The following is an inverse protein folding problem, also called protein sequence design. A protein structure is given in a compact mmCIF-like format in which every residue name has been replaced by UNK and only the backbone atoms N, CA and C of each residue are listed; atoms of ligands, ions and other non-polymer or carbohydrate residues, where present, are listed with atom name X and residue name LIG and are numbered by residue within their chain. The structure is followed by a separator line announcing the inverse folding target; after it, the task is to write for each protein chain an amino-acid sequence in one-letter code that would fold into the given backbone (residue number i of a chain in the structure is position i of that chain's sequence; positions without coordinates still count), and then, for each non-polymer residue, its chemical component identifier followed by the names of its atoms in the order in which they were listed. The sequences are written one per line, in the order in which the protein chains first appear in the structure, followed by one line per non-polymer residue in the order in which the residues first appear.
data_IF_032697696537
#
_entry.id   IF_032697696537
#
_cell.length_a   1.000
_cell.length_b   1.000
_cell.length_c   1.000
_cell.angle_alpha   90.00
_cell.angle_beta   90.00
_cell.angle_gamma   90.00
#
_symmetry.space_group_name_H-M   'P 1'
#
loop_
_entity.id
_entity.type
_entity.pdbx_description
1 polymer ?
#
# COMPACT_ATOMS: atom_id res chain seq x y z
N UNK A 1 -21.81 4.46 -1.60
CA UNK A 1 -20.56 5.07 -1.00
C UNK A 1 -20.51 5.61 0.21
N UNK A 2 -19.84 5.29 0.87
CA UNK A 2 -19.91 6.04 2.32
C UNK A 2 -18.99 7.05 2.02
N UNK A 3 -19.35 8.19 2.82
CA UNK A 3 -18.22 9.82 2.78
C UNK A 3 -16.91 8.97 3.01
N UNK A 4 -16.23 8.12 4.13
CA UNK A 4 -14.52 8.01 3.83
C UNK A 4 -14.47 7.16 2.54
N UNK A 5 -14.66 6.24 1.71
CA UNK A 5 -14.66 5.65 0.53
C UNK A 5 -14.41 7.17 -0.45
N UNK A 6 -15.37 7.91 -0.54
CA UNK A 6 -15.36 9.01 -1.99
C UNK A 6 -14.00 10.00 -1.20
N UNK A 7 -14.16 10.13 -0.08
CA UNK A 7 -13.02 11.28 0.55
C UNK A 7 -11.68 10.38 0.61
N UNK A 8 -11.58 9.37 0.44
CA UNK A 8 -10.49 8.31 -0.07
C UNK A 8 -10.42 8.65 -1.41
N UNK A 9 -10.87 8.24 -2.24
CA UNK A 9 -10.83 8.21 -3.69
C UNK A 9 -10.48 10.26 -4.48
N UNK A 10 -11.27 10.82 -3.52
CA UNK A 10 -10.73 12.09 -4.27
C UNK A 10 -9.34 12.99 -3.48
N UNK A 11 -8.91 12.24 -2.12
CA UNK A 11 -7.42 12.48 -2.04
C UNK A 11 -6.26 11.51 -2.46
N UNK A 12 -6.30 10.54 -3.29
CA UNK A 12 -5.94 9.56 -4.26
C UNK A 12 -5.75 10.20 -5.64
N UNK A 13 -7.36 11.08 -5.88
CA UNK A 13 -7.05 11.60 -7.35
C UNK A 13 -6.41 12.91 -7.66
N UNK A 14 -6.37 13.61 -6.19
CA UNK A 14 -5.41 14.69 -5.73
C UNK A 14 -4.39 14.18 -5.99
N UNK A 15 -3.57 12.82 -5.70
CA UNK A 15 -2.34 12.70 -5.66
C UNK A 15 -1.77 12.47 -7.03
N UNK A 16 -2.73 12.04 -8.02
CA UNK A 16 -2.64 11.79 -9.50
C UNK A 16 -2.16 13.34 -10.51
N UNK A 17 -2.79 14.42 -9.55
CA UNK A 17 -2.43 15.30 -10.25
C UNK A 17 -0.99 16.28 -10.24
N UNK A 18 -0.69 15.72 -8.92
CA UNK A 18 0.81 16.00 -8.77
C UNK A 18 1.72 15.72 -9.81
N UNK A 19 2.96 16.74 -9.78
CA UNK A 19 4.38 15.51 -10.83
C UNK A 19 4.03 14.58 -10.29
N UNK A 20 4.60 13.45 -10.96
CA UNK A 20 5.41 12.25 -11.06
C UNK A 20 6.69 12.65 -9.54
N UNK A 21 6.48 11.35 -9.12
CA UNK A 21 5.44 10.28 -8.49
C UNK A 21 4.46 10.37 -8.12
N UNK A 22 3.71 11.39 -7.78
CA UNK A 22 2.40 12.15 -7.73
C UNK A 22 2.40 11.62 -5.83
N UNK A 23 3.78 11.93 -5.33
CA UNK A 23 3.47 12.17 -3.97
C UNK A 23 3.69 13.36 -2.78
N UNK A 24 2.77 13.21 -1.90
CA UNK A 24 2.55 14.58 -0.70
C UNK A 24 2.32 13.95 0.56
N UNK A 25 3.34 14.00 1.64
CA UNK A 25 3.50 13.67 3.08
C UNK A 25 2.20 14.22 3.88
N UNK A 26 2.16 15.31 3.46
CA UNK A 26 0.74 16.26 4.11
C UNK A 26 -0.47 15.00 3.83
N UNK A 27 -0.51 14.68 2.18
CA UNK A 27 -1.77 13.64 1.67
C UNK A 27 -1.32 12.52 2.45
N UNK A 28 -0.79 11.98 2.07
CA UNK A 28 -0.56 10.64 2.87
C UNK A 28 -0.80 10.69 4.33
N UNK A 29 -0.42 11.31 5.16
CA UNK A 29 -1.23 11.44 6.73
C UNK A 29 -2.25 11.43 6.96
N UNK A 30 -2.99 12.01 5.73
CA UNK A 30 -4.43 12.68 5.76
C UNK A 30 -5.43 11.15 5.32
N UNK A 31 -4.69 10.70 4.19
CA UNK A 31 -5.30 9.32 3.77
C UNK A 31 -5.19 8.24 4.98
N UNK A 32 -4.29 7.92 5.74
CA UNK A 32 -3.86 7.18 6.91
C UNK A 32 -4.92 7.22 7.56
N UNK A 33 -4.91 8.99 8.27
CA UNK A 33 -6.24 9.26 9.13
C UNK A 33 -7.34 8.76 8.68
N UNK A 34 -7.93 8.72 7.59
CA UNK A 34 -9.08 8.84 7.10
C UNK A 34 -9.14 7.04 7.19
N UNK A 35 -8.41 6.03 6.70
CA UNK A 35 -8.47 4.49 6.83
C UNK A 35 -8.56 4.52 8.28
N UNK A 36 -7.18 4.67 9.00
CA UNK A 36 -7.32 4.34 10.52
C UNK A 36 -8.51 5.06 11.46
N UNK A 37 -9.72 5.65 10.96
CA UNK A 37 -10.83 6.39 12.27
C UNK A 37 -11.84 5.68 11.11
N UNK A 38 -11.52 4.92 10.12
CA UNK A 38 -12.92 4.51 9.47
C UNK A 38 -12.83 3.08 9.16
N UNK A 39 -11.81 2.15 10.31
CA UNK A 39 -11.65 0.85 10.12
C UNK A 39 -12.93 -0.26 9.70
N UNK A 40 -13.82 0.26 10.46
CA UNK A 40 -15.37 -0.30 10.13
C UNK A 40 -15.54 -0.97 8.54
N UNK A 41 -14.98 0.12 8.47
CA UNK A 41 -15.26 0.01 6.62
C UNK A 41 -13.57 -0.55 5.79
N UNK A 42 -13.20 -0.88 6.60
CA UNK A 42 -11.78 -1.54 6.01
C UNK A 42 -11.42 -2.30 4.73
N UNK A 43 -12.71 -2.91 4.34
CA UNK A 43 -12.69 -3.83 3.12
C UNK A 43 -13.04 -2.86 2.04
N UNK A 44 -13.99 -1.88 1.71
CA UNK A 44 -14.00 -0.86 1.05
C UNK A 44 -12.87 0.20 0.74
N UNK A 45 -12.49 0.56 2.25
CA UNK A 45 -11.21 1.26 2.02
C UNK A 45 -9.95 0.56 1.01
N UNK A 46 -9.82 -0.55 1.35
CA UNK A 46 -8.87 -1.62 0.54
C UNK A 46 -9.39 -2.05 -0.78
N UNK A 47 -10.39 -2.16 -1.04
CA UNK A 47 -10.91 -2.71 -2.42
C UNK A 47 -10.47 -1.29 -3.15
N UNK A 48 -10.98 0.19 -2.62
CA UNK A 48 -10.51 1.12 -3.52
C UNK A 48 -9.58 1.79 -2.78
N UNK A 49 -8.27 1.27 -2.61
CA UNK A 49 -6.85 1.30 -2.85
C UNK A 49 -6.52 0.32 -3.89
N UNK A 50 -7.15 -0.91 -3.83
CA UNK A 50 -7.02 -1.70 -5.01
C UNK A 50 -7.23 -1.11 -6.44
N UNK A 51 -8.36 -0.68 -6.33
CA UNK A 51 -8.75 -0.26 -7.68
C UNK A 51 -8.48 0.88 -8.09
N UNK A 52 -8.06 1.86 -7.24
CA UNK A 52 -7.35 3.22 -7.44
C UNK A 52 -5.59 2.54 -8.34
N UNK A 53 -5.04 1.92 -7.53
CA UNK A 53 -3.86 1.54 -7.56
C UNK A 53 -3.64 1.06 -9.11
N UNK A 54 -4.65 -0.09 -9.78
CA UNK A 54 -4.79 -0.61 -10.80
C UNK A 54 -5.11 0.45 -12.09
N UNK A 55 -5.88 1.41 -12.10
CA UNK A 55 -5.71 2.26 -13.27
C UNK A 55 -5.02 3.98 -12.80
N UNK A 56 -3.83 3.82 -11.78
CA UNK A 56 -3.14 5.03 -11.89
C UNK A 56 -2.48 4.88 -12.51
N UNK A 57 -1.25 5.73 -13.85
CA UNK A 57 -0.45 5.23 -14.45
C UNK A 57 1.00 4.80 -13.89
N UNK A 58 1.56 4.46 -14.45
CA UNK A 58 3.44 3.80 -13.54
C UNK A 58 3.27 4.75 -12.75
N UNK A 59 3.92 5.90 -13.34
CA UNK A 59 4.61 7.00 -12.97
C UNK A 59 3.79 7.56 -11.86
N UNK A 60 2.83 7.50 -11.46
CA UNK A 60 2.23 7.75 -9.86
C UNK A 60 2.32 6.66 -9.29
N UNK A 61 1.89 5.38 -9.53
CA UNK A 61 1.70 4.25 -8.47
C UNK A 61 2.76 4.22 -7.13
N UNK A 62 3.83 4.87 -7.36
CA UNK A 62 4.54 4.56 -6.42
C UNK A 62 3.66 5.82 -5.10
N UNK A 63 3.13 7.36 -5.57
CA UNK A 63 2.91 7.85 -4.85
C UNK A 63 1.50 7.12 -3.94
N UNK A 64 0.60 6.18 -4.62
CA UNK A 64 -0.04 5.19 -4.26
C UNK A 64 0.28 3.82 -3.23
N UNK A 65 1.40 3.53 -3.31
CA UNK A 65 1.82 2.49 -3.20
C UNK A 65 2.27 2.79 -1.46
N UNK A 66 2.89 4.16 -1.31
CA UNK A 66 3.12 4.63 -0.23
C UNK A 66 2.16 5.39 0.77
N UNK A 67 1.17 5.34 0.31
CA UNK A 67 -0.34 5.45 0.86
C UNK A 67 -0.82 3.95 1.62
N UNK A 68 -0.83 2.64 0.80
CA UNK A 68 -0.97 1.32 0.78
C UNK A 68 0.40 1.60 2.26
N UNK A 69 1.65 1.97 2.36
CA UNK A 69 2.63 1.31 3.38
C UNK A 69 2.01 1.92 4.54
N UNK A 70 1.62 3.24 4.27
CA UNK A 70 1.48 4.26 5.10
C UNK A 70 0.44 3.51 6.40
N UNK A 71 -0.75 3.53 5.55
CA UNK A 71 -2.08 2.77 6.13
C UNK A 71 -1.75 1.44 6.93
N UNK A 72 -1.14 0.36 5.99
CA UNK A 72 -0.43 -1.02 6.51
C UNK A 72 0.27 -1.03 8.00
N UNK A 73 1.25 -0.12 8.02
CA UNK A 73 2.30 -0.21 9.27
C UNK A 73 1.60 0.56 10.35
N UNK A 74 0.30 1.89 10.21
CA UNK A 74 -0.60 2.22 11.27
C UNK A 74 -1.57 1.29 11.48
N UNK A 75 -2.31 0.12 10.92
CA UNK A 75 -3.44 -0.91 11.31
C UNK A 75 -2.36 -1.80 11.66
N UNK A 76 -1.07 -2.20 11.44
CA UNK A 76 -0.53 -3.40 12.40
C UNK A 76 0.31 -2.60 13.55
N UNK A 77 0.25 -1.34 13.91
CA UNK A 77 0.27 -0.74 15.19
C UNK A 77 -0.71 -0.99 15.87
N UNK A 78 -1.74 -0.51 15.29
CA UNK A 78 -2.72 -0.55 15.98
C UNK A 78 -3.51 -1.74 16.29
N UNK A 79 -3.35 -2.49 15.33
CA UNK A 79 -3.64 -4.11 15.77
C UNK A 79 -2.46 -4.99 16.98
N UNK A 80 -1.67 -4.42 17.44
CA UNK A 80 -0.69 -4.78 18.28
C UNK A 80 -0.99 -3.73 19.35
N UNK A 81 -1.59 -3.02 19.42
CA UNK A 81 -1.95 -2.28 20.85
C UNK A 81 -3.70 -2.99 20.94
N UNK A 82 -4.42 -3.11 20.21
CA UNK A 82 -5.46 -3.82 20.24
C UNK A 82 -5.62 -5.56 20.64
N UNK A 83 -4.39 -6.06 21.12
CA UNK A 83 -3.91 -7.56 20.91
C UNK A 83 -4.52 -8.10 19.59
N UNK A 84 -5.26 -7.86 18.57
CA UNK A 84 -5.37 -7.99 17.58
C UNK A 84 -4.92 -9.19 16.85
N UNK A 85 -4.75 -10.60 16.63
CA UNK A 85 -4.10 -11.43 15.86
C UNK A 85 -4.48 -11.18 14.41
N UNK A 86 -3.26 -10.79 13.64
CA UNK A 86 -3.69 -10.70 12.28
C UNK A 86 -3.29 -12.14 11.20
N UNK A 87 -4.63 -12.39 10.82
CA UNK A 87 -5.12 -13.80 10.14
C UNK A 87 -6.09 -13.77 9.61
N UNK A 88 -5.92 -14.95 8.15
CA UNK A 88 -7.63 -14.98 7.76
C UNK A 88 -8.82 -14.91 8.49
N UNK A 89 -9.26 -15.23 10.13
CA UNK A 89 -9.80 -15.43 11.42
C UNK A 89 -10.46 -14.16 11.66
N UNK A 90 -9.14 -12.63 11.25
CA UNK A 90 -9.74 -11.97 12.16
C UNK A 90 -11.14 -11.20 11.80
N UNK A 91 -11.82 -11.12 12.50
CA UNK A 91 -12.93 -10.29 12.66
C UNK A 91 -13.19 -8.83 11.67
N UNK A 92 -14.24 -8.33 10.55
CA UNK A 92 -14.37 -7.97 9.66
C UNK A 92 -14.48 -6.66 10.43
N UNK A 93 -14.09 -5.03 10.02
CA UNK A 93 -13.95 -4.34 10.59
C UNK A 93 -12.92 -3.89 11.98
N UNK A 94 -11.97 -4.85 11.72
CA UNK A 94 -10.89 -4.91 12.58
C UNK A 94 -9.70 -4.40 12.14
N UNK A 95 -8.34 -3.58 12.80
CA UNK A 95 -7.19 -3.74 12.24
C UNK A 95 -6.41 -5.03 11.79
N UNK A 96 -6.44 -5.97 12.19
CA UNK A 96 -5.80 -6.94 12.03
C UNK A 96 -6.65 -7.43 10.53
N UNK A 97 -7.69 -7.93 10.61
CA UNK A 97 -8.23 -7.82 8.83
C UNK A 97 -8.19 -7.22 7.54
N UNK A 98 -8.07 -5.47 8.20
CA UNK A 98 -7.77 -4.98 7.01
C UNK A 98 -6.17 -5.07 7.00
N UNK A 99 -5.41 -4.69 8.06
CA UNK A 99 -3.92 -5.77 7.35
C UNK A 99 -3.78 -6.93 7.00
N UNK A 100 -4.70 -7.73 6.89
CA UNK A 100 -4.47 -9.03 6.25
C UNK A 100 -5.15 -8.91 5.02
N UNK A 101 -5.70 -8.42 4.20
CA UNK A 101 -6.59 -7.85 3.00
C UNK A 101 -5.42 -6.85 2.61
N UNK A 102 -4.86 -6.26 2.83
CA UNK A 102 -3.50 -5.82 2.03
C UNK A 102 -2.38 -6.76 2.08
N UNK A 103 -2.06 -7.42 3.00
CA UNK A 103 -1.18 -8.61 2.68
C UNK A 103 -1.13 -9.33 1.67
N UNK A 104 -3.04 -10.00 1.74
CA UNK A 104 -3.10 -10.85 0.52
C UNK A 104 -3.05 -9.69 -0.54
N UNK A 105 -3.20 -8.65 -1.37
CA UNK A 105 -3.14 -7.76 -2.42
C UNK A 105 -1.85 -7.33 -2.82
N UNK A 106 -1.05 -7.15 -1.48
CA UNK A 106 0.23 -7.14 -1.69
C UNK A 106 1.25 -7.91 -2.81
N UNK A 107 1.36 -8.83 -3.62
CA UNK A 107 1.76 -9.52 -4.65
C UNK A 107 1.49 -8.98 -5.98
N UNK A 108 0.05 -8.73 -5.98
CA UNK A 108 -1.28 -8.01 -7.24
C UNK A 108 -0.23 -6.51 -7.65
N UNK A 109 -0.34 -5.79 -6.10
CA UNK A 109 0.87 -4.25 -6.17
C UNK A 109 2.06 -4.61 -6.43
N UNK A 110 2.75 -5.48 -6.03
CA UNK A 110 4.62 -5.39 -6.60
C UNK A 110 4.67 -6.05 -7.82
N UNK A 111 3.89 -7.29 -8.03
CA UNK A 111 3.99 -7.32 -9.74
C UNK A 111 3.45 -6.09 -10.97
N UNK A 112 3.14 -5.62 -10.95
CA UNK A 112 1.97 -4.38 -11.10
C UNK A 112 2.83 -3.07 -11.66
N UNK A 113 3.40 -2.79 -10.44
CA UNK A 113 4.55 -1.64 -10.09
C UNK A 113 6.13 -1.53 -10.61
N UNK A 114 6.20 -2.97 -10.30
CA UNK A 114 8.04 -3.35 -10.85
C UNK A 114 7.89 -3.41 -12.85
N UNK A 115 6.28 -3.64 -13.39
CA UNK A 115 6.60 -3.76 -14.80
C UNK A 115 6.43 -2.80 -15.27
N UNK A 116 5.38 -1.89 -14.72
CA UNK A 116 4.84 -0.25 -15.23
C UNK A 116 5.71 1.21 -14.54
N UNK A 117 6.58 1.25 -13.26
CA UNK A 117 7.23 2.38 -12.87
C UNK A 117 8.49 2.94 -13.44
N UNK A 118 8.97 3.97 -13.75
CA UNK A 118 9.97 4.07 -14.19
C UNK A 118 10.83 3.48 -13.14
N UNK A 119 12.55 3.63 -14.09
CA UNK A 119 13.76 3.33 -13.26
C UNK A 119 14.04 3.84 -11.41
N UNK A 120 13.95 4.91 -11.97
CA UNK A 120 14.56 6.47 -11.26
C UNK A 120 13.19 5.70 -9.88
N UNK A 121 11.93 5.53 -10.38
CA UNK A 121 11.14 5.07 -8.70
C UNK A 121 11.49 3.60 -8.30
N UNK A 122 11.81 2.40 -9.11
CA UNK A 122 12.20 0.64 -8.68
C UNK A 122 13.23 1.13 -7.72
N UNK A 123 14.21 2.05 -7.83
CA UNK A 123 14.80 2.47 -6.73
C UNK A 123 14.41 2.76 -5.19
N UNK A 124 13.63 3.38 -5.33
CA UNK A 124 12.52 3.51 -4.55
C UNK A 124 11.61 2.56 -3.94
N UNK A 125 11.30 2.22 -4.48
CA UNK A 125 10.37 0.68 -4.40
C UNK A 125 11.63 -0.52 -4.07
N UNK A 126 12.46 -0.85 -4.37
CA UNK A 126 13.31 -1.98 -3.54
C UNK A 126 13.88 -0.95 -2.05
N UNK A 127 14.02 -0.11 -1.81
CA UNK A 127 13.96 0.96 -0.36
C UNK A 127 12.73 0.89 0.06
N UNK A 128 11.53 0.57 0.28
CA UNK A 128 10.83 0.33 0.71
C UNK A 128 10.11 -1.10 1.41
N UNK A 129 10.75 -2.24 0.06
CA UNK A 129 10.96 -3.29 0.40
C UNK A 129 11.81 -3.82 1.50
N UNK A 130 12.89 -2.96 1.85
CA UNK A 130 13.79 -2.79 2.53
C UNK A 130 13.50 -2.80 3.85
N UNK A 131 12.44 -1.46 4.09
CA UNK A 131 11.96 -1.20 5.21
C UNK A 131 10.80 -2.02 5.60
N UNK A 132 10.12 -3.07 4.79
CA UNK A 132 9.19 -4.01 5.34
C UNK A 132 10.19 -4.89 5.65
N UNK A 133 11.27 -5.25 5.23
CA UNK A 133 11.87 -6.79 5.96
C UNK A 133 12.36 -6.17 6.89
N UNK A 134 13.04 -5.05 7.47
CA UNK A 134 13.29 -4.69 8.64
C UNK A 134 12.74 -4.62 9.45
N UNK A 135 11.16 -4.16 9.60
CA UNK A 135 10.08 -4.18 10.35
C UNK A 135 9.55 -5.65 10.26
N UNK A 136 9.92 -6.20 9.87
CA UNK A 136 9.41 -7.91 9.64
C UNK A 136 7.61 -7.56 9.19
N UNK A 137 7.42 -6.21 8.47
CA UNK A 137 6.14 -5.82 7.77
C UNK A 137 5.08 -7.47 7.55
N UNK A 138 5.60 -7.70 6.44
CA UNK A 138 5.59 -9.11 5.44
C UNK A 138 6.20 -10.26 5.66
N UNK A 139 5.91 -11.55 5.04
CA UNK A 139 6.86 -12.21 5.22
C UNK A 139 8.30 -12.58 3.88
N UNK A 140 9.52 -13.07 4.65
CA UNK A 140 10.78 -12.65 3.87
C UNK A 140 10.71 -13.66 3.06
N UNK A 141 9.93 -14.38 2.53
CA UNK A 141 10.08 -15.46 0.85
C UNK A 141 9.15 -14.59 0.58
N UNK A 142 7.99 -13.63 0.66
CA UNK A 142 7.59 -12.74 -0.55
C UNK A 142 8.37 -11.73 -0.96
N UNK A 143 9.11 -11.13 0.15
CA UNK A 143 9.89 -9.43 0.19
C UNK A 143 11.12 -10.26 -0.54
N UNK A 144 12.05 -11.61 -0.61
CA UNK A 144 12.90 -11.70 -1.71
C UNK A 144 12.56 -12.14 -2.74
N UNK A 145 11.10 -12.51 -2.78
CA UNK A 145 10.33 -12.56 -4.33
C UNK A 145 10.34 -11.36 -5.18
N UNK A 146 10.20 -10.23 -4.58
CA UNK A 146 9.88 -8.94 -4.98
C UNK A 146 11.53 -8.22 -5.67
N UNK A 147 12.41 -8.42 -4.75
CA UNK A 147 14.01 -8.09 -4.84
C UNK A 147 14.29 -8.51 -6.19
N UNK A 148 13.95 -10.07 -6.11
CA UNK A 148 14.51 -10.52 -6.95
C UNK A 148 13.94 -10.26 -8.53
N UNK A 149 12.49 -9.62 -8.54
CA UNK A 149 12.14 -9.23 -9.83
C UNK A 149 12.66 -7.98 -10.20
N UNK A 150 12.62 -7.03 -8.98
CA UNK A 150 13.65 -5.60 -8.60
C UNK A 150 15.09 -5.66 -9.64
N UNK A 151 15.53 -6.51 -9.57
CA UNK A 151 16.74 -6.65 -9.58
C UNK A 151 17.09 -7.26 -11.69
N UNK A 152 16.16 -8.27 -11.42
CA UNK A 152 16.01 -8.96 -12.57
C UNK A 152 16.03 -8.03 -14.35
N UNK A 153 15.17 -7.01 -13.76
CA UNK A 153 14.99 -5.65 -14.53
C UNK A 153 16.42 -5.00 -14.82
N UNK A 154 17.18 -5.13 -14.26
CA UNK A 154 18.64 -4.54 -14.93
C UNK A 154 19.36 -5.37 -15.82
N UNK A 155 18.48 -6.13 -16.00
CA UNK A 155 19.82 -7.07 -17.44
C UNK A 155 19.31 -6.61 -18.83
N UNK A 156 20.01 -5.25 -19.19
CA UNK A 156 21.00 -5.20 -20.17
C UNK A 156 19.38 -4.36 -21.49
N UNK A 157 19.95 -3.09 -21.40
CA UNK A 157 20.55 -2.82 -22.96
C UNK A 157 21.36 -1.37 -22.48
#
# INVERSE_FOLDING_TARGET
MSSAVAELEAGLQAMVQLKPPGVSGSRIQGLTNLCTQNIQQESALVQKLYVHFKKTPGTHKLGTLYVVDSVTRKWTEQAKLAQQTINSSAPDGTYAAGVHKVKELLPAFMNDIIQSAPDDQKDKIKKLVDIWEKGQTFPAQMLNGFKDKLNAGKIIT
#
